data_IF_947504221478
#
_entry.id   IF_947504221478
#
_cell.length_a   1.000
_cell.length_b   1.000
_cell.length_c   1.000
_cell.angle_alpha   90.00
_cell.angle_beta   90.00
_cell.angle_gamma   90.00
#
_symmetry.space_group_name_H-M   'P 1'
#
loop_
_entity.id
_entity.type
_entity.pdbx_description
1 polymer ?
#
# COMPACT_ATOMS: atom_id res chain seq x y z
N UNK A 1 52.09 3.67 -0.45
CA UNK A 1 50.78 4.13 0.34
C UNK A 1 50.40 5.08 -0.09
N UNK A 2 49.27 5.44 -0.98
CA UNK A 2 48.84 6.06 -1.95
C UNK A 2 46.93 5.93 -1.79
N UNK A 3 46.96 7.65 -1.43
CA UNK A 3 45.69 7.84 -0.78
C UNK A 3 44.41 7.49 -1.66
N UNK A 4 43.20 6.87 -1.57
CA UNK A 4 42.25 6.05 -2.67
C UNK A 4 41.18 6.49 -2.09
N UNK A 5 40.94 7.95 -1.54
CA UNK A 5 39.81 8.49 -0.98
C UNK A 5 38.93 9.09 -2.16
N UNK A 6 39.49 8.88 -3.24
CA UNK A 6 38.32 9.14 -4.21
C UNK A 6 36.88 8.92 -5.11
N UNK A 7 36.86 7.04 -3.77
CA UNK A 7 35.57 6.36 -4.58
C UNK A 7 34.18 6.59 -3.24
N UNK A 8 34.07 7.47 -2.73
CA UNK A 8 32.99 7.27 -1.96
C UNK A 8 32.14 8.39 -2.00
N UNK A 9 31.98 9.22 -2.48
CA UNK A 9 31.11 10.36 -2.89
C UNK A 9 30.00 9.67 -4.30
N UNK A 10 30.13 8.78 -4.66
CA UNK A 10 28.95 8.91 -5.93
C UNK A 10 28.07 7.75 -5.38
N UNK A 11 28.48 7.51 -4.24
CA UNK A 11 27.07 6.20 -3.87
C UNK A 11 26.12 7.02 -2.68
N UNK A 12 26.58 7.79 -2.16
CA UNK A 12 25.46 8.71 -1.34
C UNK A 12 24.79 9.21 -2.12
N UNK A 13 24.49 9.57 -3.61
CA UNK A 13 23.56 10.59 -4.45
C UNK A 13 22.03 9.20 -4.59
N UNK A 14 22.19 8.25 -5.03
CA UNK A 14 20.87 7.06 -5.13
C UNK A 14 20.47 6.74 -4.17
N UNK A 15 20.71 6.50 -2.70
CA UNK A 15 19.89 6.33 -1.92
C UNK A 15 19.39 7.58 -1.27
N UNK A 16 19.78 8.96 -1.19
CA UNK A 16 19.01 9.93 -0.49
C UNK A 16 18.21 10.51 -1.45
N UNK A 17 18.30 10.37 -3.20
CA UNK A 17 17.44 10.64 -4.18
C UNK A 17 16.29 9.63 -3.91
N UNK A 18 16.65 8.25 -4.04
CA UNK A 18 15.47 7.14 -3.25
C UNK A 18 14.44 7.31 -2.28
N UNK A 19 15.31 7.97 -0.84
CA UNK A 19 14.38 8.35 -0.07
C UNK A 19 13.33 9.65 -0.52
N UNK A 20 14.34 10.91 -0.80
CA UNK A 20 13.11 12.10 -0.99
C UNK A 20 12.30 11.81 -2.22
N UNK A 21 12.47 10.98 -3.20
CA UNK A 21 11.51 10.74 -3.90
C UNK A 21 10.44 9.86 -3.11
N UNK A 22 10.63 8.66 -3.00
CA UNK A 22 9.77 7.53 -1.96
C UNK A 22 9.02 8.93 -1.38
N UNK A 23 9.71 10.18 -0.32
CA UNK A 23 9.01 10.62 0.53
C UNK A 23 7.89 11.89 -0.18
N UNK A 24 7.93 11.89 -1.28
CA UNK A 24 6.80 12.81 -2.17
C UNK A 24 6.36 12.19 -3.10
N UNK A 25 6.67 11.03 -3.25
CA UNK A 25 5.77 10.28 -3.51
C UNK A 25 4.86 9.50 -3.20
N UNK A 26 5.04 9.23 -1.64
CA UNK A 26 4.30 8.93 -0.83
C UNK A 26 2.68 9.90 -0.55
N UNK A 27 3.71 10.67 -0.34
CA UNK A 27 2.87 12.21 0.47
C UNK A 27 1.76 12.65 -1.42
N UNK A 28 1.92 12.41 -2.07
CA UNK A 28 1.59 12.96 -2.85
C UNK A 28 0.33 11.82 -3.61
N UNK A 29 0.20 10.54 -3.20
CA UNK A 29 -0.95 9.69 -3.32
C UNK A 29 -2.02 9.78 -2.29
N UNK A 30 -1.67 10.67 -1.29
CA UNK A 30 -2.74 10.15 -0.09
C UNK A 30 -3.59 11.31 0.05
N UNK A 31 -2.90 12.21 -0.68
CA UNK A 31 -3.87 13.67 -0.50
C UNK A 31 -5.14 13.96 -1.75
N UNK A 32 -5.94 13.26 -1.41
CA UNK A 32 -7.26 13.24 -3.09
C UNK A 32 -7.89 14.39 -1.94
N UNK A 33 -7.98 15.54 -3.07
CA UNK A 33 -8.40 16.66 -3.00
C UNK A 33 -9.61 16.35 -3.04
N UNK A 34 -11.07 16.60 -2.17
CA UNK A 34 -11.76 16.34 -1.78
C UNK A 34 -12.75 17.05 -3.25
N UNK A 35 -13.55 16.48 -4.14
CA UNK A 35 -13.92 16.89 -5.19
C UNK A 35 -12.50 17.47 -6.24
N UNK A 36 -12.32 17.35 -6.50
CA UNK A 36 -11.27 17.51 -7.85
C UNK A 36 -12.41 17.94 -8.99
N UNK A 37 -12.42 19.25 -9.34
CA UNK A 37 -13.13 19.14 -10.73
C UNK A 37 -13.03 18.08 -12.14
N UNK A 38 -13.92 17.73 -12.85
CA UNK A 38 -13.88 16.49 -13.76
C UNK A 38 -12.94 16.70 -14.93
N UNK A 39 -12.26 18.13 -15.23
CA UNK A 39 -11.10 18.32 -16.05
C UNK A 39 -10.12 18.17 -15.89
N UNK A 40 -9.69 17.28 -14.64
CA UNK A 40 -8.35 17.22 -14.28
C UNK A 40 -7.73 16.18 -15.82
N UNK A 41 -6.84 16.70 -16.32
CA UNK A 41 -6.50 15.95 -17.06
C UNK A 41 -6.37 14.31 -17.44
N UNK A 42 -6.77 13.32 -18.37
CA UNK A 42 -6.11 12.13 -18.04
C UNK A 42 -5.03 12.13 -18.36
N UNK A 43 -4.01 12.39 -17.58
CA UNK A 43 -2.89 12.90 -18.13
C UNK A 43 -2.15 11.26 -18.21
N UNK A 44 -1.62 10.46 -19.71
CA UNK A 44 -1.13 9.25 -19.59
C UNK A 44 -0.10 9.52 -19.27
N UNK A 45 0.76 10.16 -18.64
CA UNK A 45 2.09 10.73 -18.23
C UNK A 45 2.24 9.40 -16.79
N UNK A 46 1.28 9.60 -15.97
CA UNK A 46 0.98 9.02 -14.75
C UNK A 46 1.33 7.41 -14.87
N UNK A 47 0.24 7.12 -16.03
CA UNK A 47 0.33 5.67 -16.15
C UNK A 47 1.65 5.10 -17.13
N UNK A 48 2.06 6.36 -17.83
CA UNK A 48 3.73 5.74 -18.59
C UNK A 48 4.75 5.63 -17.51
N UNK A 49 4.79 6.66 -16.44
CA UNK A 49 5.50 7.11 -15.63
C UNK A 49 5.61 5.57 -14.50
N UNK A 50 4.43 5.27 -13.91
CA UNK A 50 4.25 3.88 -13.73
C UNK A 50 4.60 2.56 -14.64
N UNK A 51 4.60 2.69 -15.78
CA UNK A 51 4.80 1.78 -16.35
C UNK A 51 6.58 1.73 -16.82
N UNK A 52 6.97 2.49 -16.92
CA UNK A 52 8.50 2.90 -17.12
C UNK A 52 9.27 2.54 -15.78
N UNK A 53 8.46 2.95 -15.02
CA UNK A 53 9.32 2.84 -13.29
C UNK A 53 9.39 1.02 -13.06
N UNK A 54 8.12 0.48 -13.33
CA UNK A 54 8.05 -0.77 -13.00
C UNK A 54 8.98 -1.67 -14.26
N UNK A 55 9.26 -1.18 -15.69
CA UNK A 55 9.94 -1.72 -16.04
C UNK A 55 12.09 -1.91 -15.97
N UNK A 56 12.12 -0.30 -15.41
CA UNK A 56 13.06 -0.12 -14.64
C UNK A 56 13.28 -1.26 -13.46
N UNK A 57 12.85 -0.98 -12.42
CA UNK A 57 12.84 -1.60 -11.85
C UNK A 57 13.05 -3.23 -11.73
N UNK A 58 12.19 -3.98 -12.86
CA UNK A 58 11.79 -4.86 -12.84
C UNK A 58 13.26 -5.55 -13.87
N UNK A 59 13.65 -4.66 -14.88
CA UNK A 59 15.45 -4.92 -15.04
C UNK A 59 16.50 -4.54 -13.98
N UNK A 60 16.21 -4.10 -13.43
CA UNK A 60 17.46 -3.61 -12.54
C UNK A 60 17.29 -4.99 -11.25
N UNK A 61 16.11 -5.26 -10.94
CA UNK A 61 15.58 -6.92 -10.12
C UNK A 61 16.47 -8.10 -10.68
N UNK A 62 16.59 -8.01 -12.07
CA UNK A 62 16.53 -9.20 -12.76
C UNK A 62 18.09 -8.75 -12.67
N UNK A 63 18.77 -7.95 -13.06
CA UNK A 63 20.04 -7.77 -12.96
C UNK A 63 21.06 -8.24 -11.95
N UNK A 64 20.04 -7.49 -10.34
CA UNK A 64 20.77 -7.75 -9.70
C UNK A 64 20.86 -9.43 -8.91
N UNK A 65 19.44 -10.28 -9.22
CA UNK A 65 19.23 -11.74 -9.30
C UNK A 65 20.05 -12.12 -9.22
N UNK A 66 20.44 -12.27 -11.17
CA UNK A 66 21.65 -12.98 -11.58
C UNK A 66 23.30 -12.98 -10.73
N UNK A 67 23.07 -11.79 -10.51
CA UNK A 67 24.47 -11.78 -9.44
C UNK A 67 24.44 -12.26 -8.01
N UNK A 68 23.40 -12.25 -7.59
CA UNK A 68 23.10 -12.86 -6.18
C UNK A 68 23.16 -14.25 -6.19
N UNK A 69 22.61 -15.23 -7.51
CA UNK A 69 22.80 -16.49 -7.78
C UNK A 69 24.34 -16.96 -8.05
N UNK A 70 25.14 -16.19 -8.85
CA UNK A 70 26.39 -16.04 -8.90
C UNK A 70 27.23 -16.58 -8.29
N UNK A 71 26.67 -16.62 -7.02
CA UNK A 71 27.95 -17.37 -6.14
C UNK A 71 28.42 -16.47 -4.74
N UNK A 72 27.60 -17.10 -3.53
CA UNK A 72 27.89 -16.83 -2.15
C UNK A 72 29.21 -17.31 -1.91
N UNK A 73 29.99 -16.26 -2.66
CA UNK A 73 31.82 -16.14 -1.65
C UNK A 73 31.85 -14.91 -0.81
N UNK A 74 31.55 -15.35 0.91
CA UNK A 74 31.33 -13.90 1.77
C UNK A 74 32.47 -12.81 1.31
N UNK A 75 32.18 -11.99 1.17
CA UNK A 75 33.25 -10.78 0.97
C UNK A 75 32.32 -9.15 1.57
N UNK A 76 32.97 -8.74 2.20
CA UNK A 76 32.49 -7.92 2.85
C UNK A 76 32.14 -6.52 2.01
N UNK A 77 31.83 -6.81 0.94
CA UNK A 77 31.38 -6.28 -0.54
C UNK A 77 29.61 -6.56 -0.65
N UNK A 78 29.05 -7.71 -0.45
CA UNK A 78 27.91 -8.28 -0.13
C UNK A 78 27.12 -7.81 0.57
N UNK A 79 27.15 -6.80 1.39
CA UNK A 79 26.24 -6.31 2.49
C UNK A 79 25.19 -5.34 1.25
N UNK A 80 26.82 -4.54 0.38
CA UNK A 80 25.70 -3.29 -0.17
C UNK A 80 24.77 -3.73 -1.54
N UNK A 81 25.69 -5.01 -2.08
CA UNK A 81 24.38 -5.28 -2.89
C UNK A 81 23.18 -6.09 -2.68
N UNK A 82 23.31 -6.34 -1.42
CA UNK A 82 22.18 -7.24 -0.79
C UNK A 82 21.24 -6.45 -0.82
N UNK A 83 21.70 -5.32 0.15
CA UNK A 83 20.71 -4.45 0.41
C UNK A 83 20.25 -3.70 -0.94
N UNK A 84 21.09 -3.13 -2.13
CA UNK A 84 20.40 -2.83 -3.38
C UNK A 84 19.86 -3.27 -3.87
N UNK A 85 19.94 -4.39 -3.79
CA UNK A 85 18.74 -5.98 -4.38
C UNK A 85 17.55 -5.47 -3.87
N UNK A 86 17.61 -5.41 -2.89
CA UNK A 86 16.13 -5.56 -1.90
C UNK A 86 15.21 -4.34 -1.93
N UNK A 87 15.96 -3.04 -2.02
CA UNK A 87 15.59 -1.95 -2.24
C UNK A 87 15.22 -2.17 -3.59
N UNK A 88 15.88 -2.28 -4.53
CA UNK A 88 15.15 -2.61 -6.19
C UNK A 88 14.13 -3.51 -6.52
N UNK A 89 13.87 -4.46 -5.21
CA UNK A 89 12.90 -5.56 -5.59
C UNK A 89 11.44 -4.67 -4.60
N UNK A 90 11.41 -4.01 -3.68
CA UNK A 90 10.79 -3.08 -2.96
C UNK A 90 10.40 -2.06 -3.64
N UNK A 91 11.05 -1.14 -4.57
CA UNK A 91 10.36 -0.55 -5.87
C UNK A 91 9.99 -1.14 -6.67
N UNK A 92 10.19 -1.85 -7.19
CA UNK A 92 9.68 -3.15 -8.31
C UNK A 92 8.12 -3.30 -7.47
N UNK A 93 8.22 -3.44 -6.43
CA UNK A 93 6.43 -4.01 -5.89
C UNK A 93 5.87 -2.83 -5.44
N UNK A 94 6.47 -1.97 -5.34
CA UNK A 94 5.48 -0.25 -5.22
C UNK A 94 5.00 -0.05 -6.43
N UNK A 95 6.21 -0.21 -7.47
CA UNK A 95 5.09 0.56 -9.18
C UNK A 95 3.93 -0.63 -9.51
N UNK A 96 4.25 -1.69 -9.19
CA UNK A 96 2.90 -3.00 -9.20
C UNK A 96 2.26 -2.86 -8.38
N UNK A 97 2.15 -2.59 -7.21
CA UNK A 97 0.78 -1.83 -6.25
C UNK A 97 0.30 -0.63 -7.20
N UNK A 98 1.30 0.30 -7.32
CA UNK A 98 0.76 2.07 -7.75
C UNK A 98 -0.11 1.07 -8.65
N UNK A 99 0.11 0.54 -9.70
CA UNK A 99 -1.00 0.63 -11.21
C UNK A 99 -2.29 -0.32 -10.95
N UNK A 100 -2.30 -1.36 -9.87
CA UNK A 100 -3.36 -2.03 -9.69
C UNK A 100 -4.25 -0.65 -8.51
N UNK A 101 -3.70 -0.15 -7.64
CA UNK A 101 -4.43 1.13 -6.86
C UNK A 101 -4.93 1.96 -8.15
N UNK A 102 -4.25 2.77 -8.92
CA UNK A 102 -4.46 3.42 -9.97
C UNK A 102 -5.68 3.07 -11.06
N UNK A 103 -5.70 1.56 -11.49
CA UNK A 103 -6.31 0.64 -11.71
C UNK A 103 -8.11 0.82 -10.93
N UNK A 104 -8.11 -0.04 -10.06
CA UNK A 104 -9.08 0.36 -9.08
C UNK A 104 -9.65 1.94 -9.00
N UNK A 105 -8.73 2.92 -8.73
CA UNK A 105 -9.03 4.08 -8.56
C UNK A 105 -10.36 4.24 -10.11
N UNK A 106 -10.06 3.43 -10.87
CA UNK A 106 -10.71 4.26 -12.18
C UNK A 106 -12.06 3.73 -12.51
N UNK A 107 -11.78 2.53 -12.11
CA UNK A 107 -13.13 1.14 -11.81
C UNK A 107 -14.36 2.25 -10.72
N UNK A 108 -13.78 2.37 -9.39
CA UNK A 108 -14.61 3.09 -9.00
C UNK A 108 -15.22 4.23 -9.04
N UNK A 109 -14.48 4.88 -9.95
CA UNK A 109 -14.58 6.44 -10.06
C UNK A 109 -16.08 6.03 -11.32
N UNK A 110 -16.02 4.96 -12.37
CA UNK A 110 -16.79 4.56 -13.35
C UNK A 110 -18.24 4.51 -12.77
N UNK A 111 -17.87 3.37 -11.33
CA UNK A 111 -19.08 3.14 -10.85
C UNK A 111 -19.64 4.12 -10.24
N UNK A 112 -18.92 5.19 -9.22
CA UNK A 112 -19.68 6.26 -8.16
C UNK A 112 -20.30 7.17 -9.54
N UNK A 113 -19.87 7.21 -10.89
CA UNK A 113 -20.41 8.21 -12.06
C UNK A 113 -21.46 7.84 -12.34
N UNK A 114 -21.74 6.27 -12.20
CA UNK A 114 -22.92 5.63 -12.58
C UNK A 114 -23.98 5.60 -11.81
N UNK A 115 -23.50 5.36 -10.48
CA UNK A 115 -24.65 5.73 -9.58
C UNK A 115 -25.32 7.26 -9.41
N UNK A 116 -24.15 7.94 -9.43
CA UNK A 116 -24.58 9.41 -9.29
C UNK A 116 -25.65 9.78 -10.19
N UNK A 117 -25.66 9.03 -11.71
CA UNK A 117 -25.98 9.95 -12.67
C UNK A 117 -27.64 9.70 -12.33
N UNK A 118 -28.70 10.56 -11.97
CA UNK A 118 -29.70 10.44 -11.59
C UNK A 118 -30.22 9.59 -10.56
N UNK A 119 -29.34 9.54 -9.48
CA UNK A 119 -30.03 9.45 -8.15
C UNK A 119 -29.74 10.88 -6.79
N UNK A 120 -31.03 10.79 -6.87
CA UNK A 120 -31.07 12.05 -5.60
C UNK A 120 -31.44 10.96 -4.71
N UNK A 121 -32.52 10.57 -4.52
CA UNK A 121 -33.24 9.74 -3.24
C UNK A 121 -33.49 8.36 -3.62
N UNK A 122 -33.55 7.72 -2.94
CA UNK A 122 -34.28 5.94 -2.93
C UNK A 122 -35.49 6.40 -3.42
N UNK A 123 -36.35 7.48 -3.32
CA UNK A 123 -37.35 7.87 -3.30
C UNK A 123 -37.75 8.13 -4.52
N UNK A 124 -36.85 8.72 -5.46
CA UNK A 124 -36.54 9.02 -7.04
C UNK A 124 -36.18 8.16 -8.12
N UNK A 125 -35.55 7.13 -7.56
CA UNK A 125 -34.76 5.83 -7.58
C UNK A 125 -36.04 5.24 -9.09
N UNK A 126 -36.19 5.18 -10.40
CA UNK A 126 -36.43 4.65 -11.69
C UNK A 126 -36.18 3.43 -11.44
N UNK A 127 -37.53 2.09 -11.47
CA UNK A 127 -37.53 0.97 -11.14
C UNK A 127 -37.95 0.35 -13.04
N UNK A 128 -37.46 -0.58 -13.29
CA UNK A 128 -37.93 -1.06 -14.41
C UNK A 128 -39.05 -1.67 -14.63
N UNK A 129 -39.44 -2.39 -13.28
CA UNK A 129 -40.50 -3.14 -13.22
C UNK A 129 -41.50 -2.57 -11.66
N UNK A 130 -42.25 -2.21 -11.69
CA UNK A 130 -43.46 -1.61 -10.84
C UNK A 130 -43.51 -2.15 -9.96
N UNK A 131 -43.84 -4.03 -9.63
CA UNK A 131 -44.37 -4.53 -9.17
C UNK A 131 -43.16 -4.79 -8.06
N UNK A 132 -41.90 -4.91 -8.49
CA UNK A 132 -40.22 -4.60 -7.55
C UNK A 132 -40.60 -3.90 -7.01
N UNK A 133 -40.53 -2.20 -7.62
CA UNK A 133 -40.73 -1.26 -6.57
C UNK A 133 -41.76 -0.73 -5.64
N UNK A 134 -42.66 -1.73 -5.68
CA UNK A 134 -43.90 -1.72 -4.51
C UNK A 134 -43.24 -2.53 -3.62
N UNK A 135 -42.84 -3.63 -3.86
CA UNK A 135 -41.92 -4.98 -2.95
C UNK A 135 -41.30 -4.23 -1.98
N UNK A 136 -39.74 -3.75 -2.79
CA UNK A 136 -38.95 -2.85 -2.12
C UNK A 136 -39.30 -2.15 -1.59
N UNK A 137 -39.98 -0.76 -1.53
CA UNK A 137 -40.45 0.52 -0.84
C UNK A 137 -41.77 -0.58 0.49
N UNK A 138 -42.00 -1.56 0.05
CA UNK A 138 -43.29 -2.20 1.33
C UNK A 138 -42.01 -2.72 1.90
N UNK A 139 -41.01 -3.56 1.88
CA UNK A 139 -40.49 -4.29 2.67
C UNK A 139 -38.78 -3.19 3.58
N UNK A 140 -38.92 -1.89 2.64
CA UNK A 140 -38.11 -1.17 3.59
C UNK A 140 -39.15 0.31 4.24
N UNK A 141 -40.16 -0.32 4.54
CA UNK A 141 -41.42 0.71 4.82
C UNK A 141 -40.98 1.82 6.34
N UNK A 142 -39.64 1.18 6.65
CA UNK A 142 -39.52 1.58 8.40
C UNK A 142 -38.41 3.03 8.02
N UNK A 143 -37.33 3.15 6.81
CA UNK A 143 -36.62 3.85 6.85
C UNK A 143 -35.73 3.97 5.51
N UNK A 144 -36.50 4.77 4.72
CA UNK A 144 -35.95 5.59 3.69
C UNK A 144 -34.66 6.22 3.99
N UNK A 145 -34.92 7.02 4.83
CA UNK A 145 -33.66 8.18 5.16
C UNK A 145 -32.51 7.21 5.71
N UNK A 146 -32.40 5.90 6.42
CA UNK A 146 -31.66 5.24 6.83
C UNK A 146 -30.90 4.97 5.35
N UNK A 147 -31.88 4.43 4.67
CA UNK A 147 -30.76 3.85 3.61
C UNK A 147 -30.28 4.88 2.46
N UNK A 148 -30.75 5.83 2.43
CA UNK A 148 -30.09 7.56 1.54
C UNK A 148 -29.03 7.49 2.27
N UNK A 149 -29.21 7.61 3.63
CA UNK A 149 -27.82 7.84 4.45
C UNK A 149 -26.56 6.87 4.08
N UNK A 150 -26.93 5.41 4.05
CA UNK A 150 -26.19 4.28 3.82
C UNK A 150 -25.82 4.52 2.91
N UNK A 151 -26.52 4.78 1.27
CA UNK A 151 -25.82 4.86 -0.05
C UNK A 151 -24.72 6.28 0.22
N UNK A 152 -24.78 7.12 0.68
CA UNK A 152 -24.24 8.45 0.97
C UNK A 152 -22.64 7.63 1.92
N UNK A 153 -22.87 7.44 2.71
CA UNK A 153 -22.09 6.71 3.16
C UNK A 153 -20.98 5.63 2.27
N UNK A 154 -21.78 4.69 1.44
CA UNK A 154 -21.28 3.94 0.73
C UNK A 154 -20.33 4.62 -0.76
N UNK A 155 -20.77 5.53 -1.10
CA UNK A 155 -20.23 6.33 -2.30
C UNK A 155 -19.16 7.36 -1.61
N UNK A 156 -19.35 8.16 -0.17
CA UNK A 156 -17.84 8.67 0.40
C UNK A 156 -16.90 7.64 0.70
N UNK A 157 -17.09 6.24 1.41
CA UNK A 157 -16.09 5.78 1.77
C UNK A 157 -16.02 4.71 0.35
N UNK A 158 -16.56 4.22 -0.44
CA UNK A 158 -16.15 3.14 -1.05
C UNK A 158 -16.92 1.54 -0.55
N UNK A 159 -17.66 1.71 0.79
CA UNK A 159 -18.27 0.89 1.87
C UNK A 159 -19.27 1.32 2.87
N UNK A 160 -20.34 0.30 2.76
CA UNK A 160 -21.08 0.73 4.00
C UNK A 160 -21.19 -0.32 4.97
N UNK A 161 -20.18 0.26 6.06
CA UNK A 161 -20.77 -0.35 7.38
C UNK A 161 -21.41 0.37 7.95
N UNK A 162 -21.80 -0.84 9.65
CA UNK A 162 -22.42 0.02 10.45
C UNK A 162 -21.44 1.06 11.43
N UNK A 163 -20.28 0.65 11.40
CA UNK A 163 -19.11 1.37 12.04
C UNK A 163 -19.05 2.64 10.88
N UNK A 164 -18.49 2.82 9.83
CA UNK A 164 -18.81 3.89 8.86
C UNK A 164 -19.89 4.73 8.86
N UNK A 165 -21.18 4.27 9.26
CA UNK A 165 -22.61 4.83 9.42
C UNK A 165 -22.12 5.56 10.43
N UNK A 166 -22.01 4.66 11.96
CA UNK A 166 -22.19 5.20 13.06
C UNK A 166 -20.67 6.93 13.08
N UNK A 167 -19.86 6.61 12.09
CA UNK A 167 -18.71 7.41 12.34
C UNK A 167 -19.03 8.59 11.51
N UNK A 168 -19.66 8.60 10.39
CA UNK A 168 -20.54 9.81 9.63
C UNK A 168 -21.96 10.54 9.98
N UNK A 169 -22.50 9.40 10.63
CA UNK A 169 -23.79 10.46 11.90
C UNK A 169 -23.12 11.34 12.62
N UNK A 170 -21.86 10.69 13.48
CA UNK A 170 -21.02 11.53 14.16
C UNK A 170 -20.05 12.79 13.20
N UNK A 171 -20.17 12.87 11.90
CA UNK A 171 -19.81 13.87 11.48
C UNK A 171 -18.01 13.95 11.27
N UNK A 172 -17.47 12.38 11.45
CA UNK A 172 -16.23 12.14 10.65
C UNK A 172 -16.10 11.67 9.43
N UNK A 173 -15.10 12.50 8.67
CA UNK A 173 -15.22 12.52 7.02
C UNK A 173 -14.55 10.57 7.33
N UNK A 174 -15.37 9.54 6.41
CA UNK A 174 -15.63 8.68 5.94
C UNK A 174 -14.88 8.47 4.62
N UNK A 175 -14.30 8.95 3.59
CA UNK A 175 -14.16 9.85 2.59
C UNK A 175 -13.05 8.69 2.36
N UNK A 176 -12.95 7.66 1.38
CA UNK A 176 -11.85 6.98 1.29
C UNK A 176 -11.56 5.92 2.04
N UNK A 177 -12.53 5.24 3.37
CA UNK A 177 -12.55 4.77 4.42
C UNK A 177 -12.56 3.30 3.81
N UNK A 178 -12.62 2.90 2.94
CA UNK A 178 -12.50 1.23 2.61
C UNK A 178 -11.44 0.85 1.31
N UNK A 179 -10.65 1.60 1.02
CA UNK A 179 -10.16 1.70 0.20
C UNK A 179 -8.52 1.08 0.41
N UNK A 180 -8.48 0.16 0.16
CA UNK A 180 -6.99 -0.60 0.48
C UNK A 180 -6.00 -0.26 -0.67
N UNK A 181 -4.90 0.45 -0.56
CA UNK A 181 -3.62 0.80 -1.02
C UNK A 181 -2.99 -0.68 -1.24
N UNK A 182 -2.64 -0.75 -2.46
CA UNK A 182 -1.96 -2.37 -2.90
C UNK A 182 -0.44 -1.58 -3.29
N UNK A 183 -0.72 -0.48 -3.44
CA UNK A 183 0.45 0.11 -2.93
C UNK A 183 1.11 -0.10 -1.74
N UNK A 184 1.08 0.50 -0.46
CA UNK A 184 1.03 0.57 0.86
C UNK A 184 0.93 -0.80 1.17
N UNK A 185 0.52 -2.20 0.96
CA UNK A 185 1.00 -3.42 1.24
C UNK A 185 2.05 -3.59 0.34
N UNK A 186 2.56 -3.80 -0.96
CA UNK A 186 3.54 -3.66 -1.74
C UNK A 186 4.92 -3.54 -0.80
N UNK A 187 4.73 -1.88 -0.27
CA UNK A 187 6.01 -0.89 0.04
C UNK A 187 6.09 -1.87 1.51
N UNK A 188 4.82 -2.10 2.28
CA UNK A 188 5.26 -2.58 3.63
C UNK A 188 6.59 -4.21 3.77
N UNK A 189 5.50 -4.72 2.99
CA UNK A 189 5.95 -6.29 2.33
C UNK A 189 7.71 -6.69 1.72
N UNK A 190 7.55 -5.46 1.08
CA UNK A 190 9.23 -5.18 0.72
C UNK A 190 10.42 -4.51 1.73
N UNK A 191 9.79 -3.56 2.43
CA UNK A 191 10.22 -2.82 3.67
C UNK A 191 10.63 -3.84 4.41
N UNK A 192 9.73 -4.54 5.12
CA UNK A 192 9.82 -6.39 6.07
C UNK A 192 11.13 -7.34 5.10
N UNK A 193 10.98 -7.11 3.75
CA UNK A 193 12.05 -8.27 3.30
C UNK A 193 13.30 -7.99 3.19
N UNK A 194 13.28 -6.14 3.35
CA UNK A 194 14.97 -5.26 2.77
C UNK A 194 15.36 -5.60 4.71
N UNK A 195 14.43 -6.06 5.00
CA UNK A 195 15.25 -6.10 6.95
C UNK A 195 15.73 -7.26 7.14
N UNK A 196 14.83 -9.01 6.54
CA UNK A 196 15.40 -9.82 6.91
C UNK A 196 16.74 -10.02 5.92
N UNK A 197 16.98 -9.15 4.74
CA UNK A 197 18.32 -9.46 3.99
C UNK A 197 19.06 -8.45 4.70
N UNK A 198 18.77 -7.54 5.54
CA UNK A 198 19.63 -6.58 6.39
C UNK A 198 20.39 -7.70 7.18
N UNK A 199 19.47 -7.96 7.92
CA UNK A 199 19.89 -8.84 9.25
C UNK A 199 20.57 -10.23 9.01
N UNK A 200 19.98 -10.92 8.34
CA UNK A 200 20.89 -11.90 7.61
C UNK A 200 22.22 -11.68 7.09
N UNK A 201 22.44 -10.47 6.85
CA UNK A 201 23.99 -10.22 5.96
C UNK A 201 24.98 -8.69 6.92
N UNK A 202 24.27 -9.02 8.08
CA UNK A 202 25.34 -8.34 9.01
C UNK A 202 26.21 -9.18 9.52
N UNK A 203 27.12 -9.00 9.80
CA UNK A 203 28.09 -10.07 10.97
C UNK A 203 27.83 -9.69 12.39
N UNK A 204 26.73 -10.79 12.12
CA UNK A 204 26.35 -10.81 14.44
C UNK A 204 27.69 -11.98 14.69
N UNK A 205 27.74 -11.24 15.68
CA UNK A 205 28.86 -12.29 16.52
C UNK A 205 27.96 -13.45 17.10
N UNK A 206 27.07 -13.19 17.62
CA UNK A 206 26.02 -14.32 17.95
C UNK A 206 25.18 -14.99 16.98
N UNK A 207 25.16 -16.25 16.92
CA UNK A 207 24.31 -16.95 16.41
C UNK A 207 23.01 -16.97 16.67
N UNK A 208 23.18 -17.09 17.97
CA UNK A 208 21.51 -17.23 18.68
C UNK A 208 21.06 -15.46 18.62
N UNK A 209 21.32 -14.79 18.23
CA UNK A 209 20.70 -13.37 18.08
C UNK A 209 20.01 -13.41 16.64
N UNK A 210 20.55 -14.29 15.52
CA UNK A 210 20.50 -13.97 14.88
C UNK A 210 19.24 -15.19 14.37
N UNK A 211 19.49 -16.40 15.07
CA UNK A 211 17.92 -17.86 15.25
C UNK A 211 17.11 -16.96 15.77
N UNK A 212 16.94 -16.12 16.83
CA UNK A 212 15.81 -15.61 17.61
C UNK A 212 15.10 -14.61 16.43
N UNK A 213 16.09 -13.78 15.97
CA UNK A 213 15.28 -12.74 15.15
C UNK A 213 14.72 -13.25 13.95
N UNK A 214 15.03 -14.60 13.04
CA UNK A 214 14.57 -15.62 12.44
C UNK A 214 13.09 -15.36 12.73
N UNK A 215 12.99 -16.33 14.10
CA UNK A 215 11.59 -17.00 14.56
C UNK A 215 10.86 -15.71 15.05
N UNK A 216 11.34 -14.58 15.61
CA UNK A 216 10.51 -13.72 15.75
C UNK A 216 9.35 -13.44 14.06
N UNK A 217 10.38 -13.06 13.39
CA UNK A 217 10.07 -12.51 12.20
C UNK A 217 8.96 -13.65 11.45
N UNK A 218 9.27 -15.22 11.55
CA UNK A 218 8.08 -15.79 10.98
C UNK A 218 6.98 -16.05 11.86
N UNK A 219 7.06 -15.84 13.36
CA UNK A 219 5.76 -15.56 14.04
C UNK A 219 5.14 -14.24 13.27
N UNK A 220 5.85 -13.48 13.22
CA UNK A 220 5.35 -12.20 13.16
C UNK A 220 4.27 -11.91 11.49
N UNK A 221 5.00 -13.09 10.90
CA UNK A 221 4.62 -13.07 9.65
C UNK A 221 3.35 -14.27 9.56
N UNK A 222 3.58 -14.94 10.61
CA UNK A 222 2.34 -15.60 10.52
C UNK A 222 1.24 -15.60 11.28
N UNK A 223 1.53 -14.49 12.16
CA UNK A 223 0.55 -13.71 12.51
C UNK A 223 -0.31 -12.38 11.86
N UNK A 224 0.28 -11.90 11.37
CA UNK A 224 -0.03 -11.19 9.72
C UNK A 224 -0.98 -12.15 8.57
N UNK A 225 -0.55 -13.04 8.41
CA UNK A 225 -1.51 -13.12 7.78
C UNK A 225 -2.72 -14.63 8.34
N UNK A 226 -2.82 -14.88 9.56
CA UNK A 226 -3.68 -15.60 10.12
C UNK A 226 -4.80 -14.00 10.16
N UNK A 227 -4.52 -13.01 10.63
CA UNK A 227 -5.03 -11.86 11.07
C UNK A 227 -5.76 -11.55 9.53
N UNK A 228 -5.13 -11.28 8.40
CA UNK A 228 -5.66 -10.72 7.03
C UNK A 228 -6.03 -11.90 6.80
N UNK A 229 -5.98 -12.75 6.77
CA UNK A 229 -6.98 -14.07 6.19
C UNK A 229 -8.53 -14.02 6.80
N UNK A 230 -8.46 -13.62 8.27
CA UNK A 230 -9.56 -13.61 9.35
C UNK A 230 -10.38 -12.77 9.35
N UNK A 231 -9.66 -11.09 8.77
CA UNK A 231 -10.04 -10.26 8.66
C UNK A 231 -10.93 -9.90 8.03
N UNK A 232 -12.62 -9.29 8.11
CA UNK A 232 -13.44 -8.77 7.27
C UNK A 232 -12.47 -7.53 5.96
N UNK A 233 -12.76 -7.74 4.79
CA UNK A 233 -12.02 -6.54 3.92
C UNK A 233 -11.53 -5.24 4.47
N UNK A 234 -12.38 -4.55 5.05
CA UNK A 234 -12.63 -3.11 5.89
C UNK A 234 -10.67 -3.43 7.22
N UNK A 235 -10.85 -4.72 7.60
CA UNK A 235 -10.14 -4.67 8.75
C UNK A 235 -8.89 -5.14 8.22
N UNK A 236 -8.62 -5.47 7.09
CA UNK A 236 -7.22 -6.03 5.66
C UNK A 236 -6.68 -4.45 5.57
N UNK A 237 -7.90 -3.69 5.37
CA UNK A 237 -7.13 -2.46 4.84
C UNK A 237 -6.25 -1.58 6.17
N UNK A 238 -6.75 -1.51 7.36
CA UNK A 238 -6.48 -1.09 8.52
C UNK A 238 -5.27 -2.31 8.65
N UNK A 239 -5.48 -3.78 8.87
CA UNK A 239 -3.81 -4.28 9.85
C UNK A 239 -2.91 -4.24 8.36
N UNK A 240 -3.33 -3.70 7.45
CA UNK A 240 -1.88 -3.73 6.45
C UNK A 240 -0.99 -2.38 6.85
N UNK A 241 -1.96 -1.40 7.25
CA UNK A 241 -1.50 -0.19 7.68
C UNK A 241 -0.62 -0.36 9.39
N UNK A 242 -1.25 -0.88 9.99
CA UNK A 242 -0.80 -1.06 11.15
C UNK A 242 0.65 -2.13 11.11
N UNK A 243 0.66 -3.28 10.26
CA UNK A 243 1.80 -3.96 9.81
C UNK A 243 2.91 -3.26 9.71
N UNK A 244 2.86 -2.35 8.70
CA UNK A 244 3.67 -1.40 8.49
C UNK A 244 4.21 -0.30 9.07
N UNK A 245 3.37 0.07 9.86
CA UNK A 245 4.29 0.83 11.27
C UNK A 245 4.57 -0.14 12.25
N UNK A 246 4.24 -0.50 12.23
CA UNK A 246 4.67 -2.00 13.59
C UNK A 246 6.15 -2.20 13.00
N UNK A 247 6.77 -2.86 11.50
CA UNK A 247 8.07 -3.31 11.29
C UNK A 247 8.48 -2.10 10.92
N UNK A 248 8.21 -1.04 11.10
CA UNK A 248 9.19 0.36 11.27
C UNK A 248 9.36 0.64 12.72
N UNK A 249 8.77 0.33 13.58
CA UNK A 249 8.80 0.37 15.06
C UNK A 249 10.04 -0.81 15.28
N UNK A 250 9.74 -1.50 15.00
CA UNK A 250 10.61 -2.68 15.25
C UNK A 250 11.95 -3.08 14.67
N UNK A 251 12.03 -1.66 13.66
CA UNK A 251 13.45 -1.28 13.05
C UNK A 251 14.24 -0.86 13.89
N UNK A 252 13.65 0.55 14.49
CA UNK A 252 13.96 1.37 15.00
C UNK A 252 14.49 1.21 16.46
N UNK A 253 13.87 0.11 17.19
CA UNK A 253 13.77 -0.66 18.17
C UNK A 253 15.48 -1.82 17.90
N UNK A 254 15.08 -2.40 17.35
CA UNK A 254 16.51 -3.50 16.94
C UNK A 254 18.33 -2.09 16.61
N UNK A 255 18.09 -0.87 15.79
CA UNK A 255 18.73 -0.30 15.94
C UNK A 255 19.60 0.00 16.92
N UNK A 256 18.75 0.65 17.48
CA UNK A 256 19.02 0.58 19.26
C UNK A 256 19.77 -0.45 20.25
N UNK A 257 19.47 -1.44 19.93
CA UNK A 257 19.65 -2.33 20.86
C UNK A 257 20.94 -3.31 20.18
N UNK A 258 21.94 -2.76 19.11
CA UNK A 258 22.82 -3.03 18.49
C UNK A 258 23.84 -1.96 18.59
N UNK A 259 23.32 -0.79 19.08
CA UNK A 259 24.58 0.33 18.92
C UNK A 259 25.13 0.38 20.77
#
# INVERSE_FOLDING_TARGET
MSDDEGGHIMWALPAALGLAVFSKLVVCCDTRPAIEPWWYPRFPFFGLANMLGTFACGFLSAAMLKEFMGGCRYHPIQWKTNLQAALTVTLTLFFFGSEADRSQAIQDRGEALQLSKGFTSVRDADCSDPTDAENIKHETRCDMTLIDEAIMVLQAAGMSTCDLRLAAARGVNVTGAGFISFSNLCVSFGIWLTLQVSVLTLPVEDPGITIAWIIVSLLQLAIYVAFFLRAHRDQRAFAASVSAKVSVITLLALRFSLT
#
